data_IF_717365725948
#
_entry.id   IF_717365725948
#
_cell.length_a   1.000
_cell.length_b   1.000
_cell.length_c   1.000
_cell.angle_alpha   90.00
_cell.angle_beta   90.00
_cell.angle_gamma   90.00
#
_symmetry.space_group_name_H-M   'P 1'
#
loop_
_entity.id
_entity.type
_entity.pdbx_description
1 polymer ?
#
# COMPACT_ATOMS: atom_id res chain seq x y z
N UNK A 1 -9.03 -9.11 -23.18
CA UNK A 1 -9.59 -8.72 -22.02
C UNK A 1 -8.61 -9.35 -20.48
N UNK A 2 -7.59 -10.41 -21.09
CA UNK A 2 -6.94 -10.92 -19.95
C UNK A 2 -5.62 -9.98 -19.89
N UNK A 3 -4.74 -9.58 -21.12
CA UNK A 3 -4.37 -8.38 -21.41
C UNK A 3 -4.32 -6.97 -20.38
N UNK A 4 -5.18 -6.40 -20.33
CA UNK A 4 -5.68 -5.36 -19.99
C UNK A 4 -5.80 -5.60 -18.26
N UNK A 5 -6.43 -7.02 -17.82
CA UNK A 5 -6.24 -7.01 -16.86
C UNK A 5 -4.69 -7.43 -16.18
N UNK A 6 -3.97 -7.80 -16.92
CA UNK A 6 -2.66 -8.12 -16.27
C UNK A 6 -1.81 -6.59 -16.25
N UNK A 7 -2.03 -5.53 -17.22
CA UNK A 7 -1.61 -4.45 -17.38
C UNK A 7 -1.97 -3.75 -16.27
N UNK A 8 -3.25 -3.59 -15.52
CA UNK A 8 -3.43 -2.78 -14.71
C UNK A 8 -3.41 -3.97 -13.43
N UNK A 9 -2.58 -4.67 -13.34
CA UNK A 9 -2.17 -5.45 -12.46
C UNK A 9 -0.58 -4.88 -12.10
N UNK A 10 -0.05 -4.20 -13.05
CA UNK A 10 1.07 -3.86 -12.88
C UNK A 10 1.85 -2.93 -12.41
N UNK A 11 0.78 -1.79 -13.28
CA UNK A 11 0.35 -0.59 -12.85
C UNK A 11 -0.01 -0.22 -11.56
N UNK A 12 -0.90 -0.72 -11.01
CA UNK A 12 -1.83 -0.94 -9.62
C UNK A 12 -0.98 -2.03 -8.63
N UNK A 13 0.16 -2.25 -8.56
CA UNK A 13 0.96 -3.16 -7.71
C UNK A 13 1.18 -2.86 -6.38
N UNK A 14 0.70 -3.42 -5.36
CA UNK A 14 0.67 -3.69 -3.89
C UNK A 14 2.29 -2.58 -3.53
N UNK A 15 3.33 -2.74 -4.24
CA UNK A 15 4.33 -2.24 -3.95
C UNK A 15 4.40 -0.52 -3.95
N UNK A 16 3.89 -0.25 -4.96
CA UNK A 16 3.93 0.95 -5.23
C UNK A 16 2.52 1.78 -4.70
N UNK A 17 1.92 1.15 -3.92
CA UNK A 17 0.88 1.85 -3.14
C UNK A 17 1.29 2.61 -1.77
N UNK A 18 2.44 2.69 -1.23
CA UNK A 18 2.85 3.47 0.07
C UNK A 18 3.19 5.00 -0.87
N UNK A 19 3.80 4.34 -1.54
CA UNK A 19 4.54 5.91 -2.38
C UNK A 19 3.27 6.67 -3.12
N UNK A 20 2.21 5.97 -4.01
CA UNK A 20 1.68 6.73 -4.61
C UNK A 20 0.28 7.26 -3.18
N UNK A 21 -0.16 6.61 -2.19
CA UNK A 21 -0.65 7.39 -1.14
C UNK A 21 -0.25 8.14 -0.74
N UNK A 22 1.19 8.80 -0.13
CA UNK A 22 2.24 9.67 0.46
C UNK A 22 2.02 10.85 -0.61
N UNK A 23 2.09 10.52 -2.00
CA UNK A 23 2.28 11.71 -2.88
C UNK A 23 0.97 12.26 -3.31
N UNK A 24 -0.67 11.32 -3.40
CA UNK A 24 -1.64 11.55 -3.04
C UNK A 24 -1.96 12.66 -1.57
N UNK A 25 -1.36 12.08 -0.65
CA UNK A 25 -1.67 12.92 0.69
C UNK A 25 -0.68 14.50 0.39
N UNK A 26 0.73 14.35 0.42
CA UNK A 26 0.79 15.37 0.34
C UNK A 26 0.18 16.84 -0.46
N UNK A 27 0.06 16.06 -2.12
CA UNK A 27 -0.65 16.97 -3.19
C UNK A 27 -2.29 17.35 -2.35
N UNK A 28 -2.78 16.66 -1.78
CA UNK A 28 -4.52 17.04 -1.59
C UNK A 28 -4.63 17.50 0.11
N UNK A 29 -3.61 17.22 0.70
CA UNK A 29 -4.09 17.45 2.07
C UNK A 29 -2.47 18.46 2.34
N UNK A 30 -2.74 19.87 2.41
CA UNK A 30 -2.09 20.71 2.52
C UNK A 30 -1.72 20.97 3.68
N UNK A 31 -2.17 20.08 4.74
CA UNK A 31 -1.83 20.14 6.52
C UNK A 31 -0.20 19.36 6.70
N UNK A 32 -0.64 18.29 6.06
CA UNK A 32 0.58 17.25 5.71
C UNK A 32 2.23 18.39 4.81
N UNK A 33 1.97 18.91 3.84
CA UNK A 33 2.61 19.58 2.66
C UNK A 33 3.41 20.80 3.19
N UNK A 34 2.63 21.54 4.25
CA UNK A 34 2.69 23.12 4.11
C UNK A 34 3.45 23.36 4.92
N UNK A 35 4.27 22.44 5.80
CA UNK A 35 5.48 22.75 6.63
C UNK A 35 6.49 22.22 6.76
N UNK A 36 6.68 21.32 5.14
CA UNK A 36 7.97 20.78 4.43
C UNK A 36 8.52 21.41 3.06
N UNK A 37 9.52 21.69 3.23
CA UNK A 37 10.75 22.66 1.76
C UNK A 37 9.92 22.00 0.96
N UNK A 38 10.03 22.20 -0.26
CA UNK A 38 9.93 21.02 -1.48
C UNK A 38 10.90 20.05 -1.57
N UNK A 39 12.26 20.52 -1.41
CA UNK A 39 13.34 19.91 -1.37
C UNK A 39 13.30 19.11 -0.01
N UNK A 40 12.42 18.70 0.60
CA UNK A 40 12.62 17.98 1.81
C UNK A 40 11.59 17.06 1.44
N UNK A 41 10.41 17.53 0.62
CA UNK A 41 9.46 16.49 -0.12
C UNK A 41 10.17 15.39 -1.22
N UNK A 42 10.77 15.82 -1.68
CA UNK A 42 11.09 15.41 -2.66
C UNK A 42 12.23 14.37 -2.29
N UNK A 43 12.97 14.50 -1.50
CA UNK A 43 13.77 13.46 -0.05
C UNK A 43 12.80 12.90 0.98
N UNK A 44 11.58 13.15 0.94
CA UNK A 44 10.76 11.97 1.58
C UNK A 44 10.06 10.79 0.41
N UNK A 45 9.86 11.26 -0.80
CA UNK A 45 9.23 10.67 -1.79
C UNK A 45 10.24 9.65 -2.52
N UNK A 46 11.58 10.31 -2.57
CA UNK A 46 12.42 9.21 -3.00
C UNK A 46 13.00 7.90 -1.77
N UNK A 47 13.08 8.68 -0.55
CA UNK A 47 13.46 7.60 0.31
C UNK A 47 12.25 6.59 0.34
N UNK A 48 11.09 7.17 0.38
CA UNK A 48 9.68 6.10 0.58
C UNK A 48 9.41 5.31 -0.57
N UNK A 49 10.24 5.44 -2.02
CA UNK A 49 10.14 4.97 -3.01
C UNK A 49 11.54 3.60 -2.85
N UNK A 50 12.66 4.06 -2.66
CA UNK A 50 13.34 2.95 -2.40
C UNK A 50 13.15 1.98 -1.33
N UNK A 51 12.58 2.41 0.20
CA UNK A 51 11.90 1.72 0.75
C UNK A 51 10.78 0.80 0.27
N UNK A 52 9.76 1.27 -0.24
CA UNK A 52 8.96 -0.01 -0.52
C UNK A 52 8.44 0.17 -2.09
N UNK A 53 9.55 0.23 -3.05
CA UNK A 53 9.44 -0.06 -4.55
C UNK A 53 10.99 -0.87 -4.34
N UNK A 54 11.71 -0.53 -4.24
CA UNK A 54 13.25 -0.39 -4.92
C UNK A 54 13.85 -2.00 -4.14
N UNK A 55 13.60 -1.52 -2.92
CA UNK A 55 14.23 -3.20 -1.84
C UNK A 55 13.04 -4.28 -1.86
N UNK A 56 12.10 -3.89 -1.79
CA UNK A 56 10.96 -5.59 -2.00
C UNK A 56 11.29 -6.35 -3.38
N UNK A 57 11.22 -5.25 -4.29
CA UNK A 57 11.57 -5.79 -5.73
C UNK A 57 13.11 -6.29 -6.13
N UNK A 58 14.07 -5.45 -5.68
CA UNK A 58 15.44 -6.33 -5.52
C UNK A 58 14.94 -7.86 -4.82
N UNK A 59 14.71 -7.30 -3.68
CA UNK A 59 14.56 -8.79 -2.86
C UNK A 59 13.96 -9.64 -3.35
N UNK A 60 12.84 -9.54 -3.86
CA UNK A 60 12.22 -10.69 -4.66
C UNK A 60 12.67 -11.06 -5.49
N UNK A 61 13.63 -10.48 -6.35
CA UNK A 61 13.87 -10.82 -7.78
C UNK A 61 15.08 -11.59 -7.00
N UNK A 62 16.03 -11.10 -6.02
CA UNK A 62 17.01 -12.03 -5.46
C UNK A 62 16.73 -13.46 -5.21
N UNK A 63 15.25 -13.62 -4.54
CA UNK A 63 14.31 -14.69 -3.89
C UNK A 63 14.20 -15.72 -5.07
N UNK A 64 13.84 -15.33 -5.87
CA UNK A 64 13.92 -15.63 -7.36
C UNK A 64 14.87 -16.23 -7.70
N UNK A 65 16.04 -15.83 -7.83
CA UNK A 65 17.28 -15.78 -8.90
C UNK A 65 18.40 -17.12 -7.72
N UNK A 66 17.83 -17.26 -6.54
CA UNK A 66 17.77 -18.10 -5.80
C UNK A 66 17.63 -19.61 -5.64
N UNK A 67 16.16 -19.46 -6.57
CA UNK A 67 15.51 -20.54 -6.75
C UNK A 67 14.60 -20.42 -5.04
N UNK A 68 14.24 -19.97 -4.32
CA UNK A 68 13.85 -19.26 -2.93
C UNK A 68 11.41 -19.81 -3.22
N UNK A 69 11.74 -18.83 -4.53
CA UNK A 69 10.60 -19.02 -5.15
C UNK A 69 10.39 -19.37 -6.78
N UNK A 70 9.43 -20.17 -7.06
CA UNK A 70 9.39 -20.12 -8.19
C UNK A 70 9.24 -19.13 -9.29
N UNK A 71 8.49 -18.15 -8.94
CA UNK A 71 8.55 -16.83 -10.22
C UNK A 71 8.16 -15.93 -9.33
N UNK A 72 8.22 -14.50 -9.71
CA UNK A 72 7.43 -13.76 -9.70
C UNK A 72 6.12 -13.41 -9.48
N UNK A 73 5.55 -13.92 -10.19
CA UNK A 73 3.64 -13.63 -9.69
C UNK A 73 3.23 -15.10 -8.37
N UNK A 74 4.41 -15.35 -7.88
CA UNK A 74 4.12 -16.01 -6.71
C UNK A 74 2.93 -17.21 -6.68
N UNK A 75 2.63 -18.48 -7.57
CA UNK A 75 1.72 -19.23 -7.65
C UNK A 75 1.52 -19.75 -6.14
N UNK A 76 2.58 -20.08 -5.36
CA UNK A 76 1.97 -20.61 -4.51
C UNK A 76 2.02 -19.57 -3.11
N UNK A 77 0.92 -20.49 -2.16
CA UNK A 77 0.91 -19.20 -1.24
C UNK A 77 1.99 -18.78 0.25
N UNK A 78 2.51 -20.21 -0.11
CA UNK A 78 3.81 -20.16 0.93
C UNK A 78 4.96 -18.86 0.40
N UNK A 79 4.89 -18.80 -0.55
CA UNK A 79 6.52 -18.16 -1.37
C UNK A 79 5.79 -16.91 -1.26
N UNK A 80 4.81 -16.23 -0.37
CA UNK A 80 4.34 -14.81 -0.73
C UNK A 80 4.72 -14.68 0.99
N UNK A 81 5.11 -15.50 1.87
CA UNK A 81 5.72 -15.52 3.41
C UNK A 81 6.58 -14.43 3.68
N UNK A 82 7.72 -14.94 2.88
CA UNK A 82 8.59 -14.41 2.93
C UNK A 82 9.62 -12.58 2.66
N UNK A 83 8.55 -12.80 0.89
CA UNK A 83 8.41 -11.26 0.66
C UNK A 83 7.39 -10.15 1.35
N UNK A 84 6.54 -11.11 1.98
CA UNK A 84 5.93 -10.06 2.89
C UNK A 84 6.44 -9.39 3.82
N UNK A 85 7.42 -10.64 5.12
CA UNK A 85 8.10 -10.23 5.98
C UNK A 85 9.06 -8.87 5.83
N UNK A 86 9.77 -9.30 4.39
CA UNK A 86 10.76 -8.60 4.07
C UNK A 86 9.91 -7.17 3.91
N UNK A 87 8.84 -7.07 2.95
CA UNK A 87 7.91 -5.49 2.91
C UNK A 87 7.66 -5.10 4.22
N UNK A 88 7.09 -6.23 5.38
CA UNK A 88 6.79 -5.28 6.56
C UNK A 88 8.42 -4.76 6.80
N UNK A 89 9.41 -5.16 7.10
CA UNK A 89 11.05 -4.85 7.65
C UNK A 89 11.26 -3.56 6.90
N UNK A 90 11.00 -3.42 5.89
CA UNK A 90 11.05 -2.13 5.09
C UNK A 90 10.24 -1.06 5.57
N UNK A 91 8.83 -1.50 5.22
CA UNK A 91 8.16 -0.64 5.90
C UNK A 91 8.22 -0.17 7.53
N UNK A 92 8.43 -0.88 8.36
CA UNK A 92 8.72 -0.65 9.28
C UNK A 92 10.13 0.20 9.90
N UNK A 93 11.24 0.06 8.78
CA UNK A 93 12.59 1.00 8.66
C UNK A 93 11.87 2.26 7.71
N UNK A 94 11.10 2.32 7.13
CA UNK A 94 10.88 3.44 6.30
C UNK A 94 9.76 4.43 8.00
N UNK A 95 9.24 3.56 8.35
CA UNK A 95 8.18 4.60 8.92
C UNK A 95 9.35 5.24 10.69
N UNK A 96 10.31 4.30 10.66
CA UNK A 96 11.59 5.06 11.16
C UNK A 96 12.21 5.78 11.51
N UNK A 97 12.61 6.15 9.98
CA UNK A 97 12.98 6.96 9.70
C UNK A 97 12.15 8.55 9.31
N UNK A 98 10.72 8.52 8.68
CA UNK A 98 9.53 9.25 8.90
C UNK A 98 10.04 9.86 10.14
N UNK A 99 10.16 9.10 11.45
CA UNK A 99 10.15 10.08 12.50
C UNK A 99 11.25 10.72 13.24
N UNK A 100 11.96 10.49 11.83
CA UNK A 100 13.51 10.84 12.12
C UNK A 100 13.58 12.06 11.55
N UNK A 101 12.48 12.89 10.46
CA UNK A 101 12.10 13.84 9.58
C UNK A 101 11.01 14.41 10.39
N UNK A 102 10.89 15.89 10.47
CA UNK A 102 10.30 16.95 10.86
C UNK A 102 8.51 17.06 9.86
N UNK A 103 7.99 15.43 9.93
CA UNK A 103 6.60 15.45 9.20
C UNK A 103 5.47 15.56 10.04
N UNK A 104 4.47 15.75 9.65
CA UNK A 104 3.15 16.05 10.13
C UNK A 104 2.14 14.52 10.55
N UNK A 105 2.13 14.52 11.71
CA UNK A 105 1.90 13.48 12.59
C UNK A 105 1.29 12.47 12.04
N UNK A 106 0.31 12.86 10.60
CA UNK A 106 -0.46 11.92 10.63
C UNK A 106 0.14 11.34 9.54
N UNK A 107 1.16 11.55 8.47
CA UNK A 107 2.05 10.97 7.49
C UNK A 107 2.95 9.41 8.74
N UNK A 108 2.92 9.88 9.79
CA UNK A 108 3.43 8.63 11.01
C UNK A 108 2.41 7.30 10.63
N UNK A 109 0.86 8.15 11.22
CA UNK A 109 -0.27 7.44 11.46
C UNK A 109 -0.87 6.74 9.99
N UNK A 110 -0.19 7.39 8.79
CA UNK A 110 -0.79 6.75 7.53
C UNK A 110 0.35 5.10 7.41
N UNK A 111 1.41 5.77 7.69
CA UNK A 111 2.53 4.35 7.41
C UNK A 111 2.45 3.43 8.53
N UNK A 112 1.96 3.60 9.57
CA UNK A 112 1.60 2.96 10.76
C UNK A 112 0.04 2.15 10.88
N UNK A 113 -0.10 2.39 9.78
CA UNK A 113 -1.98 1.90 9.16
C UNK A 113 -1.45 1.03 7.84
N UNK A 114 -0.43 1.49 7.11
CA UNK A 114 0.48 0.24 5.69
C UNK A 114 1.02 -0.44 6.69
N UNK A 115 1.73 -0.15 7.70
CA UNK A 115 2.46 -1.37 8.03
C UNK A 115 1.62 -2.39 8.86
N UNK A 116 0.71 -2.27 9.91
CA UNK A 116 -0.29 -2.87 10.06
C UNK A 116 -1.20 -3.67 8.91
N UNK A 117 -1.90 -3.18 7.91
CA UNK A 117 -2.48 -3.73 6.51
C UNK A 117 -1.34 -4.51 5.58
N UNK A 118 -0.50 -4.77 5.97
CA UNK A 118 1.14 -6.01 5.86
C UNK A 118 1.12 -7.07 6.48
N UNK A 119 1.07 -6.25 8.03
CA UNK A 119 1.09 -7.14 9.16
C UNK A 119 -0.33 -8.24 9.23
N UNK A 120 -1.39 -7.87 9.15
CA UNK A 120 -2.33 -8.53 9.11
C UNK A 120 -2.98 -9.28 7.80
N UNK A 121 -2.08 -8.79 6.54
CA UNK A 121 -1.93 -9.42 5.25
C UNK A 121 -1.41 -10.52 5.43
N UNK A 122 0.37 -10.53 5.93
CA UNK A 122 0.96 -11.54 6.02
C UNK A 122 0.11 -12.75 7.03
N UNK A 123 -0.15 -12.31 8.20
CA UNK A 123 -1.10 -13.28 9.17
C UNK A 123 -2.08 -13.71 8.14
N UNK A 124 -2.67 -13.05 7.34
CA UNK A 124 -3.90 -13.86 6.58
C UNK A 124 -3.77 -14.88 5.52
N UNK A 125 -2.27 -14.82 5.63
CA UNK A 125 -2.14 -15.88 4.06
C UNK A 125 -1.22 -16.91 4.56
N UNK A 126 -1.19 -16.80 6.01
CA UNK A 126 -0.67 -18.05 6.45
C UNK A 126 -2.08 -18.84 6.49
N UNK A 127 -2.80 -18.86 6.33
CA UNK A 127 -4.06 -19.62 6.39
C UNK A 127 -4.72 -19.33 4.95
N UNK A 128 -5.20 -18.46 4.13
CA UNK A 128 -5.98 -17.77 3.36
C UNK A 128 -5.53 -17.05 2.36
N UNK A 129 -5.76 -17.37 0.77
CA UNK A 129 -4.91 -16.05 0.04
C UNK A 129 -5.89 -15.24 -0.23
N UNK A 130 -5.68 -14.01 0.09
CA UNK A 130 -5.59 -12.88 0.18
C UNK A 130 -5.45 -12.10 -0.75
N UNK A 131 -6.31 -11.04 -1.51
CA UNK A 131 -5.86 -10.14 -2.24
C UNK A 131 -4.97 -8.91 -1.97
N UNK A 132 -3.32 -8.92 -1.58
CA UNK A 132 -2.50 -8.16 -1.57
C UNK A 132 -2.70 -6.61 -2.59
N UNK A 133 -3.27 -7.02 -3.69
CA UNK A 133 -3.29 -5.88 -4.65
C UNK A 133 -4.42 -4.98 -4.09
N UNK A 134 -5.41 -5.60 -3.85
CA UNK A 134 -6.69 -4.97 -2.86
C UNK A 134 -6.49 -4.52 -1.95
N UNK A 135 -5.83 -5.08 -0.91
CA UNK A 135 -5.03 -4.47 0.64
C UNK A 135 -4.60 -3.32 -0.18
N UNK A 136 -3.73 -3.08 -0.77
CA UNK A 136 -2.87 -2.09 -1.46
C UNK A 136 -3.64 -0.66 -1.84
N UNK A 137 -4.83 -1.05 -2.98
CA UNK A 137 -5.39 0.02 -3.22
C UNK A 137 -6.57 0.38 -2.24
N UNK A 138 -7.27 -0.37 -1.15
CA UNK A 138 -7.71 0.21 0.06
C UNK A 138 -7.14 0.22 0.97
N UNK A 139 -5.71 0.30 0.94
CA UNK A 139 -5.09 1.33 1.74
C UNK A 139 -4.95 2.74 1.68
N UNK A 140 -4.63 2.71 0.12
CA UNK A 140 -4.34 4.36 -0.43
C UNK A 140 -6.31 4.86 -0.29
N UNK A 141 -7.13 3.97 -0.37
CA UNK A 141 -8.55 4.98 -0.49
C UNK A 141 -8.73 5.22 1.03
N UNK A 142 -8.49 3.82 2.22
CA UNK A 142 -8.42 4.30 3.51
C UNK A 142 -7.70 5.39 3.97
N UNK A 143 -6.01 5.82 3.61
CA UNK A 143 -5.64 6.54 3.95
C UNK A 143 -6.51 8.01 3.72
N UNK A 144 -7.07 8.37 2.68
CA UNK A 144 -6.85 9.52 1.95
C UNK A 144 -8.34 10.01 2.38
N UNK A 145 -9.25 8.84 2.49
CA UNK A 145 -10.83 8.66 3.57
C UNK A 145 -10.07 9.34 4.93
N UNK A 146 -9.62 8.44 5.83
CA UNK A 146 -9.01 9.06 6.82
C UNK A 146 -8.58 10.29 7.00
N UNK A 147 -7.83 11.18 5.94
CA UNK A 147 -7.28 12.29 5.87
C UNK A 147 -8.12 13.34 5.90
N UNK A 148 -9.31 13.30 4.92
CA UNK A 148 -10.31 13.65 4.81
C UNK A 148 -11.43 14.41 6.19
N UNK A 149 -11.73 13.02 6.82
CA UNK A 149 -12.52 13.44 7.94
C UNK A 149 -11.63 14.08 8.79
N UNK A 150 -10.51 13.66 9.11
CA UNK A 150 -8.98 14.11 10.02
C UNK A 150 -9.23 15.61 9.84
N UNK A 151 -9.17 16.28 8.85
CA UNK A 151 -8.42 17.35 8.68
C UNK A 151 -9.59 18.67 7.37
N UNK A 152 -10.64 17.82 7.36
CA UNK A 152 -11.93 18.11 6.61
C UNK A 152 -11.31 18.41 5.16
N UNK A 153 -10.53 17.81 4.43
CA UNK A 153 -10.15 18.36 3.21
C UNK A 153 -11.11 17.56 2.34
N UNK A 154 -11.38 18.05 1.16
CA UNK A 154 -12.48 17.80 0.12
C UNK A 154 -11.73 17.48 -1.09
N UNK A 155 -11.63 16.09 -1.79
CA UNK A 155 -11.56 15.48 -2.91
C UNK A 155 -12.00 14.11 -3.66
N UNK A 156 -13.26 15.08 -3.91
CA UNK A 156 -14.20 14.16 -4.48
C UNK A 156 -13.83 13.14 -5.66
N UNK A 157 -13.59 13.77 -6.41
CA UNK A 157 -13.18 13.77 -7.52
C UNK A 157 -12.21 12.50 -7.52
N UNK A 158 -10.76 12.41 -6.95
CA UNK A 158 -10.07 11.86 -6.91
C UNK A 158 -10.13 10.51 -6.03
N UNK A 159 -10.45 10.57 -5.28
CA UNK A 159 -11.71 9.14 -4.02
C UNK A 159 -12.47 8.84 -5.25
N UNK A 160 -13.69 9.31 -6.74
CA UNK A 160 -14.38 8.84 -6.94
C UNK A 160 -13.82 7.86 -8.08
N UNK A 161 -12.53 8.92 -8.65
CA UNK A 161 -11.22 8.31 -10.07
C UNK A 161 -10.63 6.75 -9.00
N UNK A 162 -10.14 6.91 -7.68
CA UNK A 162 -9.67 6.06 -6.99
C UNK A 162 -10.49 4.46 -7.10
N UNK A 163 -11.85 4.93 -6.51
CA UNK A 163 -13.14 4.17 -6.21
C UNK A 163 -12.97 3.16 -7.64
N UNK A 164 -13.25 3.80 -8.88
CA UNK A 164 -13.47 2.96 -10.06
C UNK A 164 -12.44 2.68 -10.68
N UNK A 165 -10.92 2.87 -10.23
CA UNK A 165 -9.67 2.04 -10.27
C UNK A 165 -10.20 0.75 -9.31
N UNK A 166 -10.20 0.86 -8.46
CA UNK A 166 -10.41 0.00 -6.82
C UNK A 166 -11.43 -1.31 -7.81
N UNK A 167 -12.48 -1.02 -8.46
CA UNK A 167 -13.36 -1.30 -8.82
C UNK A 167 -12.71 -2.46 -10.38
N UNK A 168 -12.29 -1.40 -10.88
CA UNK A 168 -11.23 -2.07 -12.30
C UNK A 168 -10.46 -3.03 -11.90
N UNK A 169 -9.50 -2.91 -10.80
CA UNK A 169 -8.60 -4.00 -10.04
C UNK A 169 -9.08 -4.76 -9.81
N UNK A 170 -10.69 -4.88 -8.83
CA UNK A 170 -10.89 -6.12 -8.25
C UNK A 170 -11.40 -6.98 -9.44
N UNK A 171 -12.07 -6.46 -10.77
CA UNK A 171 -12.37 -6.85 -11.77
C UNK A 171 -10.81 -7.93 -12.37
N UNK A 172 -10.16 -7.31 -12.23
CA UNK A 172 -9.08 -8.02 -13.48
C UNK A 172 -8.37 -8.81 -11.92
N UNK A 173 -8.52 -9.25 -10.61
CA UNK A 173 -7.92 -10.23 -10.03
C UNK A 173 -8.56 -11.32 -10.12
N UNK A 174 -10.12 -11.37 -10.14
CA UNK A 174 -11.00 -11.76 -10.81
C UNK A 174 -11.10 -12.66 -11.79
N UNK A 175 -10.26 -11.71 -12.89
CA UNK A 175 -10.37 -12.33 -14.50
C UNK A 175 -8.83 -12.81 -14.43
N UNK A 176 -7.97 -12.72 -14.27
CA UNK A 176 -6.74 -13.51 -14.16
C UNK A 176 -6.53 -14.86 -13.64
N UNK A 177 -7.76 -14.96 -12.58
CA UNK A 177 -7.93 -16.29 -12.42
C UNK A 177 -7.41 -16.70 -10.76
N UNK A 178 -6.81 -16.01 -10.43
CA UNK A 178 -5.79 -16.06 -8.90
C UNK A 178 -6.50 -15.83 -7.50
N UNK A 179 -7.85 -15.09 -7.92
CA UNK A 179 -8.51 -14.58 -6.66
C UNK A 179 -9.57 -15.23 -6.69
N UNK A 180 -10.10 -15.29 -5.15
CA UNK A 180 -11.78 -15.16 -5.22
C UNK A 180 -12.53 -14.09 -4.60
N UNK A 181 -13.66 -13.74 -4.95
CA UNK A 181 -14.74 -12.34 -4.62
C UNK A 181 -14.70 -12.35 -3.55
N UNK A 182 -14.72 -13.46 -2.25
CA UNK A 182 -14.64 -13.51 -1.01
C UNK A 182 -12.75 -12.39 -0.83
N UNK A 183 -11.79 -13.01 -1.64
CA UNK A 183 -10.12 -12.39 -1.33
C UNK A 183 -10.33 -11.29 -2.01
N UNK A 184 -10.68 -10.73 -2.46
CA UNK A 184 -10.91 -9.26 -3.75
C UNK A 184 -11.53 -8.67 -2.22
N UNK A 185 -12.64 -8.78 -1.88
CA UNK A 185 -13.69 -7.67 -0.36
C UNK A 185 -12.55 -7.61 0.80
N UNK A 186 -11.92 -8.78 0.82
CA UNK A 186 -11.28 -8.78 2.18
C UNK A 186 -10.15 -8.64 2.22
N UNK A 187 -9.29 -7.98 1.07
CA UNK A 187 -8.24 -7.24 0.99
C UNK A 187 -8.66 -6.01 0.66
N UNK A 188 -9.48 -5.49 0.31
CA UNK A 188 -10.34 -3.91 0.21
C UNK A 188 -10.70 -3.73 1.58
N UNK A 189 -11.65 -3.93 2.32
CA UNK A 189 -11.50 -4.19 3.84
C UNK A 189 -10.86 -3.68 4.38
N UNK A 190 -9.57 -5.09 4.75
CA UNK A 190 -8.56 -4.87 5.64
C UNK A 190 -8.01 -3.98 5.48
N UNK A 191 -6.91 -3.86 4.14
CA UNK A 191 -6.55 -2.36 3.28
C UNK A 191 -7.06 -0.62 3.94
N UNK A 192 -8.56 -0.62 3.64
CA UNK A 192 -8.92 0.34 4.25
C UNK A 192 -8.95 0.87 5.20
N UNK A 193 -9.69 -0.42 6.27
CA UNK A 193 -9.46 0.25 7.82
C UNK A 193 -8.42 0.06 8.76
N UNK A 194 -7.81 -0.95 8.14
CA UNK A 194 -5.88 -0.44 8.71
C UNK A 194 -6.04 0.76 8.41
N UNK A 195 -5.74 1.53 7.51
CA UNK A 195 -5.08 2.59 7.09
C UNK A 195 -6.14 3.66 7.78
N UNK A 196 -6.99 3.79 7.30
CA UNK A 196 -8.44 4.73 7.96
C UNK A 196 -8.24 4.99 9.46
N UNK A 197 -8.13 3.53 9.53
CA UNK A 197 -8.60 3.39 11.47
C UNK A 197 -6.63 4.08 12.04
N UNK A 198 -5.91 3.71 11.65
CA UNK A 198 -4.72 4.48 12.48
C UNK A 198 -4.76 6.40 11.89
N UNK A 199 -5.13 6.62 10.95
CA UNK A 199 -4.88 8.03 10.42
C UNK A 199 -6.11 8.60 11.43
N UNK A 200 -7.49 8.00 11.59
CA UNK A 200 -8.51 8.58 12.18
C UNK A 200 -7.93 8.71 13.73
N UNK A 201 -7.81 7.35 13.96
CA UNK A 201 -6.83 7.90 15.71
C UNK A 201 -6.02 8.16 15.87
N UNK A 202 -5.09 8.70 15.20
CA UNK A 202 -3.91 9.43 15.20
C UNK A 202 -2.78 8.35 15.43
N UNK A 203 -2.86 7.23 15.60
CA UNK A 203 -2.12 6.03 15.92
C UNK A 203 -0.80 5.60 15.18
N UNK A 204 0.41 6.18 16.26
CA UNK A 204 1.96 6.43 15.06
C UNK A 204 3.12 5.49 16.56
N UNK A 205 3.26 4.66 15.78
CA UNK A 205 3.82 3.45 16.42
C UNK A 205 5.74 3.94 16.38
#
# INVERSE_FOLDING_TARGET
>A
MRTLAQVLSIVLHPVVMPLLTLVLAFRLDPHISFFLPPPVQWFTFGMVAVMTVVFPVSSTVLLWRSGAISGLTMPLREERVVPLLMTMLYLGMCLYLLHRGPHHPATYALFTGVLLAVALTLVVTLRWRISAHMVGIGGLLGALSGLQMLHGTFAPLELAVLIVLAGALGSARLLVGGHTAGQVAAGTVLGFLSTWTCVVLGIQL
#
